data_IF_963503754853
#
_entry.id   IF_963503754853
#
_cell.length_a   1.000
_cell.length_b   1.000
_cell.length_c   1.000
_cell.angle_alpha   90.00
_cell.angle_beta   90.00
_cell.angle_gamma   90.00
#
_symmetry.space_group_name_H-M   'P 1'
#
loop_
_entity.id
_entity.type
_entity.pdbx_description
1 polymer ?
#
# COMPACT_ATOMS: atom_id res chain seq x y z
N UNK A 1 31.16 66.78 -54.93
CA UNK A 1 32.08 65.76 -54.51
C UNK A 1 31.56 65.27 -53.43
N UNK A 2 31.75 63.89 -53.01
CA UNK A 2 31.83 63.30 -51.47
C UNK A 2 31.13 63.33 -50.24
N UNK A 3 29.47 62.42 -50.70
CA UNK A 3 28.96 61.81 -49.54
C UNK A 3 30.01 61.51 -47.96
N UNK A 4 29.74 61.35 -47.24
CA UNK A 4 30.60 60.43 -46.41
C UNK A 4 29.69 60.38 -45.39
N UNK A 5 28.95 58.97 -45.30
CA UNK A 5 27.80 57.42 -44.26
C UNK A 5 28.24 58.18 -42.87
N UNK A 6 27.44 58.49 -42.04
CA UNK A 6 27.51 57.77 -41.00
C UNK A 6 26.60 56.40 -40.86
N UNK A 7 27.53 55.70 -40.25
CA UNK A 7 27.02 54.18 -40.32
C UNK A 7 26.63 53.97 -38.50
N UNK A 8 25.68 53.45 -38.78
CA UNK A 8 25.04 53.86 -37.15
C UNK A 8 25.14 51.98 -37.04
N UNK A 9 26.36 51.54 -36.07
CA UNK A 9 26.38 50.39 -35.28
C UNK A 9 25.19 49.83 -34.67
N UNK A 10 24.26 48.95 -34.96
CA UNK A 10 23.25 48.69 -33.75
C UNK A 10 24.11 47.28 -33.07
N UNK A 11 24.60 47.43 -31.96
CA UNK A 11 25.21 46.50 -31.15
C UNK A 11 23.58 45.59 -30.67
N UNK A 12 23.54 44.41 -31.65
CA UNK A 12 22.71 43.22 -31.35
C UNK A 12 23.30 42.36 -30.43
N UNK A 13 22.78 42.47 -29.19
CA UNK A 13 23.17 41.92 -28.23
C UNK A 13 22.36 40.69 -27.90
N UNK A 14 22.84 39.50 -28.94
CA UNK A 14 22.64 37.87 -29.23
C UNK A 14 22.67 37.38 -27.57
N UNK A 15 21.82 37.23 -26.73
CA UNK A 15 21.26 36.51 -25.84
C UNK A 15 21.29 35.27 -26.25
N UNK A 16 22.35 34.51 -25.98
CA UNK A 16 22.47 32.90 -26.19
C UNK A 16 21.97 32.09 -24.79
N UNK A 17 20.86 32.17 -24.95
CA UNK A 17 20.43 31.03 -23.70
C UNK A 17 20.85 29.64 -24.42
N UNK A 18 21.88 29.75 -23.18
CA UNK A 18 22.37 28.20 -22.90
C UNK A 18 21.61 28.01 -22.43
N UNK A 19 20.72 27.03 -22.27
CA UNK A 19 19.58 25.90 -21.46
C UNK A 19 20.87 25.59 -20.63
N UNK A 20 20.92 26.17 -19.63
CA UNK A 20 21.32 25.59 -18.51
C UNK A 20 20.05 24.39 -17.89
N UNK A 21 20.54 23.11 -18.08
CA UNK A 21 19.85 22.05 -17.22
C UNK A 21 19.71 22.47 -15.96
N UNK A 22 18.59 22.89 -15.58
CA UNK A 22 18.66 23.25 -13.93
C UNK A 22 18.68 21.94 -13.30
N UNK A 23 19.90 22.11 -12.62
CA UNK A 23 20.40 20.55 -11.90
C UNK A 23 19.53 20.09 -10.72
N UNK A 24 18.36 20.42 -10.45
CA UNK A 24 17.34 20.79 -9.42
C UNK A 24 15.96 19.91 -10.18
N UNK A 25 15.39 19.37 -9.61
CA UNK A 25 14.17 18.90 -9.48
C UNK A 25 13.23 19.55 -9.42
N UNK A 26 12.72 19.77 -10.37
CA UNK A 26 11.18 21.14 -9.80
C UNK A 26 10.17 20.77 -9.09
N UNK A 27 9.38 21.22 -8.61
CA UNK A 27 8.07 21.08 -8.01
C UNK A 27 6.98 20.77 -9.37
N UNK A 28 6.18 20.32 -8.75
CA UNK A 28 4.61 20.05 -9.86
C UNK A 28 4.03 20.98 -10.35
N UNK A 29 3.75 21.52 -9.56
CA UNK A 29 3.51 23.42 -9.54
C UNK A 29 4.12 24.29 -8.76
N UNK A 30 3.88 25.74 -8.94
CA UNK A 30 4.51 26.80 -8.10
C UNK A 30 3.77 26.68 -6.79
N UNK A 31 2.39 26.76 -6.48
CA UNK A 31 2.14 26.52 -5.50
C UNK A 31 2.42 25.38 -4.29
N UNK A 32 3.01 25.42 -3.38
CA UNK A 32 3.47 25.18 -2.07
C UNK A 32 2.99 25.11 -1.01
N UNK A 33 2.70 23.69 -0.67
CA UNK A 33 1.92 23.93 0.85
C UNK A 33 3.15 23.09 2.21
N UNK A 34 3.25 24.05 3.07
CA UNK A 34 4.16 23.51 4.32
C UNK A 34 3.34 22.05 5.03
N UNK A 35 4.22 21.53 4.50
CA UNK A 35 4.07 19.95 5.45
C UNK A 35 4.92 19.39 6.53
N UNK A 36 4.05 18.47 7.49
CA UNK A 36 5.07 17.09 8.21
C UNK A 36 4.59 15.86 7.67
N UNK A 37 5.41 15.09 8.11
CA UNK A 37 5.35 13.72 8.28
C UNK A 37 6.04 13.44 9.74
N UNK A 38 5.09 12.67 10.63
CA UNK A 38 4.60 12.28 11.87
C UNK A 38 4.00 11.09 12.11
N UNK A 39 4.63 10.12 13.10
CA UNK A 39 5.00 8.73 14.10
C UNK A 39 4.57 8.67 15.39
N UNK A 40 4.97 7.93 15.71
CA UNK A 40 4.81 7.72 17.19
C UNK A 40 5.89 8.31 17.91
N UNK A 41 6.99 8.58 17.00
CA UNK A 41 8.27 9.04 17.58
C UNK A 41 8.27 10.51 18.11
N UNK A 42 7.31 11.26 17.61
CA UNK A 42 6.67 12.83 18.31
C UNK A 42 5.53 12.39 19.43
N UNK A 43 5.08 11.29 19.76
CA UNK A 43 4.57 11.41 20.59
C UNK A 43 3.30 12.18 20.72
N UNK A 44 2.48 12.77 21.82
CA UNK A 44 1.43 13.61 22.35
C UNK A 44 1.40 14.70 21.19
N UNK A 45 0.76 14.56 20.53
CA UNK A 45 0.55 16.40 19.11
C UNK A 45 -0.75 16.81 19.50
N UNK A 46 -0.24 18.40 19.54
CA UNK A 46 -1.78 19.24 19.54
C UNK A 46 -1.51 19.69 18.15
N UNK A 47 -2.93 19.46 16.98
CA UNK A 47 -2.53 19.65 15.61
C UNK A 47 -3.40 20.82 15.63
N UNK A 48 -3.93 21.53 16.57
CA UNK A 48 -4.39 22.77 16.36
C UNK A 48 -3.05 23.92 16.26
N UNK A 49 -1.81 23.43 17.26
CA UNK A 49 -1.40 24.34 17.43
C UNK A 49 -0.06 24.13 16.50
N UNK A 50 -0.10 22.96 15.65
CA UNK A 50 1.03 22.99 14.25
C UNK A 50 0.17 23.77 13.33
N UNK A 51 -1.35 23.76 13.54
CA UNK A 51 -2.07 24.08 12.28
C UNK A 51 -1.65 25.94 12.32
N UNK A 52 -1.75 26.47 13.39
CA UNK A 52 -1.40 27.70 14.20
C UNK A 52 -0.20 27.98 13.18
N UNK A 53 0.83 27.07 13.87
CA UNK A 53 2.02 27.33 12.71
C UNK A 53 2.61 27.73 11.45
N UNK A 54 1.48 27.12 10.83
CA UNK A 54 1.40 27.74 9.53
C UNK A 54 1.57 26.38 8.45
N UNK A 55 1.23 25.02 9.42
CA UNK A 55 1.55 23.80 8.42
C UNK A 55 0.25 23.71 7.85
N UNK A 56 0.20 22.90 6.87
CA UNK A 56 -1.15 22.45 5.84
C UNK A 56 -1.38 21.33 5.27
N UNK A 57 0.09 20.84 5.55
CA UNK A 57 -0.51 18.88 4.62
C UNK A 57 0.54 18.36 6.27
N UNK A 58 -0.18 17.01 6.71
CA UNK A 58 0.64 15.71 7.71
C UNK A 58 0.61 15.00 6.90
N UNK A 59 1.61 13.96 7.02
CA UNK A 59 1.13 12.80 6.75
C UNK A 59 1.63 11.78 7.73
N UNK A 60 1.16 11.08 8.24
CA UNK A 60 1.20 10.52 9.44
C UNK A 60 1.11 8.58 9.29
N UNK A 61 2.39 7.90 9.56
CA UNK A 61 2.51 6.60 9.90
C UNK A 61 1.57 5.56 10.31
N UNK A 62 0.96 4.99 9.24
CA UNK A 62 0.20 4.15 9.73
C UNK A 62 0.63 2.94 10.68
N UNK A 63 1.64 2.54 9.73
CA UNK A 63 2.08 1.18 10.16
C UNK A 63 3.42 0.81 9.13
N UNK A 64 4.13 -0.42 9.98
CA UNK A 64 4.87 -0.94 9.49
C UNK A 64 5.15 -2.00 9.75
N UNK A 65 5.56 -2.90 8.38
CA UNK A 65 5.68 -4.34 7.73
C UNK A 65 4.31 -4.83 8.55
N UNK A 66 4.19 -6.48 9.10
CA UNK A 66 2.88 -7.04 8.49
C UNK A 66 1.73 -6.78 9.37
N UNK A 67 2.24 -6.40 10.40
CA UNK A 67 0.99 -6.42 11.71
C UNK A 67 1.21 -5.27 12.81
N UNK A 68 2.13 -4.30 12.81
CA UNK A 68 2.86 -3.23 13.15
C UNK A 68 1.79 -2.25 12.66
N UNK A 69 1.16 -1.69 13.81
CA UNK A 69 0.44 -0.51 13.96
C UNK A 69 1.06 0.51 14.67
N UNK A 70 1.02 1.89 13.70
CA UNK A 70 2.23 2.69 15.05
C UNK A 70 0.87 3.56 16.04
N UNK A 71 1.57 3.59 17.64
CA UNK A 71 1.17 3.67 18.22
C UNK A 71 -0.21 4.91 18.69
N UNK A 72 0.20 6.23 17.98
CA UNK A 72 0.20 6.96 17.68
C UNK A 72 -1.03 7.39 16.15
N UNK A 73 -1.19 6.36 15.35
CA UNK A 73 -1.49 6.23 14.15
C UNK A 73 -3.30 6.76 14.61
N UNK A 74 -3.82 6.62 15.17
CA UNK A 74 -5.39 6.66 15.55
C UNK A 74 -5.74 7.95 15.87
N UNK A 75 -4.49 8.15 17.46
CA UNK A 75 -5.02 9.66 17.65
C UNK A 75 -4.70 10.84 16.78
N UNK A 76 -3.38 10.20 15.92
CA UNK A 76 -2.95 11.36 15.49
C UNK A 76 -4.32 11.77 13.95
N UNK A 77 -4.20 10.98 13.35
CA UNK A 77 -5.44 10.55 12.40
C UNK A 77 -6.62 11.65 12.84
N UNK A 78 -7.47 10.97 13.86
CA UNK A 78 -8.34 11.92 13.97
C UNK A 78 -8.11 13.72 14.64
N UNK A 79 -7.58 13.49 15.39
CA UNK A 79 -6.76 15.10 15.91
C UNK A 79 -6.20 15.89 14.18
N UNK A 80 -5.40 15.48 13.99
CA UNK A 80 -5.22 16.65 12.38
C UNK A 80 -6.55 16.48 11.57
N UNK A 81 -7.18 15.39 11.33
CA UNK A 81 -8.80 16.01 10.74
C UNK A 81 -9.23 16.83 11.27
N UNK A 82 -10.02 16.69 12.76
CA UNK A 82 -10.33 17.54 12.99
C UNK A 82 -9.82 19.30 13.90
N UNK A 83 -8.31 19.45 13.92
CA UNK A 83 -8.40 20.29 13.31
C UNK A 83 -8.06 20.66 11.70
N UNK A 84 -9.02 20.37 10.99
CA UNK A 84 -8.78 20.47 9.82
C UNK A 84 -7.50 20.65 8.46
N UNK A 85 -6.43 20.13 8.89
CA UNK A 85 -5.32 19.74 8.20
C UNK A 85 -5.41 19.01 7.47
N UNK A 86 -4.77 19.44 5.93
CA UNK A 86 -4.76 18.05 5.21
C UNK A 86 -3.99 16.46 5.09
N UNK A 87 -4.67 15.64 5.33
CA UNK A 87 -4.14 14.51 5.73
C UNK A 87 -3.44 13.21 4.35
N UNK A 88 -2.54 12.40 5.00
CA UNK A 88 -2.14 11.68 4.06
C UNK A 88 -1.58 10.45 4.94
N UNK A 89 -1.33 9.44 4.74
CA UNK A 89 -0.68 7.88 4.92
C UNK A 89 0.55 6.98 4.79
N UNK A 90 1.30 6.93 4.99
CA UNK A 90 2.16 6.28 4.91
C UNK A 90 2.31 4.59 5.76
N UNK A 91 3.25 3.54 5.06
CA UNK A 91 3.17 2.54 5.65
C UNK A 91 4.50 2.09 5.64
N UNK A 92 5.61 2.04 6.29
CA UNK A 92 6.85 1.64 6.24
C UNK A 92 6.40 -0.24 5.74
N UNK A 93 7.24 -0.08 4.41
CA UNK A 93 7.25 -1.26 3.66
C UNK A 93 8.52 -2.50 3.83
N UNK A 94 8.80 -3.40 4.75
CA UNK A 94 9.76 -3.88 4.89
C UNK A 94 9.48 -5.63 4.19
N UNK A 95 8.95 -5.94 3.26
CA UNK A 95 8.94 -6.96 2.34
C UNK A 95 10.09 -7.38 1.45
N UNK A 96 10.20 -8.94 1.75
CA UNK A 96 11.15 -9.72 0.92
C UNK A 96 10.75 -9.96 -0.31
N UNK A 97 9.34 -10.14 -0.72
CA UNK A 97 8.88 -10.72 -1.81
C UNK A 97 7.20 -10.12 -2.43
N UNK A 98 6.90 -10.34 -3.50
CA UNK A 98 5.92 -9.84 -4.18
C UNK A 98 4.32 -9.88 -2.95
N UNK A 99 4.23 -11.64 -2.33
CA UNK A 99 3.10 -12.10 -1.77
C UNK A 99 3.45 -11.39 -0.47
N UNK A 100 4.39 -11.18 0.08
CA UNK A 100 4.71 -10.32 1.15
C UNK A 100 4.39 -8.97 0.98
N UNK A 101 4.40 -7.77 -0.26
CA UNK A 101 4.39 -6.67 -0.22
C UNK A 101 2.75 -6.49 -0.46
N UNK A 102 2.35 -7.46 -0.99
CA UNK A 102 0.36 -7.64 -1.04
C UNK A 102 -0.27 -7.56 0.32
N UNK A 103 0.20 -8.70 1.00
CA UNK A 103 0.01 -8.74 2.32
C UNK A 103 0.42 -7.30 3.12
N UNK A 104 1.23 -6.31 3.40
CA UNK A 104 1.43 -5.45 3.87
C UNK A 104 0.50 -3.99 3.04
N UNK A 105 0.28 -4.12 1.40
CA UNK A 105 -0.55 -3.37 1.40
C UNK A 105 -2.15 -3.31 1.88
N UNK A 106 -2.73 -4.80 1.72
CA UNK A 106 -3.77 -5.10 2.38
C UNK A 106 -3.96 -4.39 3.95
N UNK A 107 -2.91 -4.84 4.60
CA UNK A 107 -2.93 -4.36 6.25
C UNK A 107 -2.75 -2.53 6.20
N UNK A 108 -1.97 -2.16 5.33
CA UNK A 108 -2.15 -0.80 5.29
C UNK A 108 -3.25 -0.31 4.75
N UNK A 109 -4.05 -0.44 3.63
CA UNK A 109 -5.33 -0.45 3.15
C UNK A 109 -6.70 -0.35 4.21
N UNK A 110 -6.36 -1.41 5.23
CA UNK A 110 -7.24 -2.13 6.23
C UNK A 110 -7.12 -1.19 7.26
N UNK A 111 -6.17 -0.45 7.69
CA UNK A 111 -6.15 0.81 9.28
C UNK A 111 -6.54 1.98 8.14
N UNK A 112 -6.18 2.31 7.03
CA UNK A 112 -6.72 4.10 6.60
C UNK A 112 -8.07 3.80 5.95
N UNK A 113 -8.61 2.81 5.40
CA UNK A 113 -10.06 2.87 4.54
C UNK A 113 -11.34 3.53 5.75
N UNK A 114 -11.21 3.58 6.68
CA UNK A 114 -11.95 4.35 7.93
C UNK A 114 -12.03 5.79 8.15
N UNK A 115 -10.89 6.57 7.62
CA UNK A 115 -10.33 7.34 7.79
C UNK A 115 -10.50 8.47 6.38
N UNK A 116 -10.88 10.10 6.73
CA UNK A 116 -11.39 11.21 5.85
C UNK A 116 -9.24 11.15 5.34
N UNK A 117 -9.04 11.25 4.36
CA UNK A 117 -7.81 12.02 4.07
C UNK A 117 -7.65 12.42 2.42
N UNK A 118 -6.90 13.64 2.41
CA UNK A 118 -6.68 14.30 1.43
C UNK A 118 -5.37 13.96 0.43
N UNK A 119 -4.56 13.30 0.42
CA UNK A 119 -3.06 12.82 0.14
C UNK A 119 -3.35 11.59 -0.36
N UNK A 120 -2.39 11.55 -1.28
CA UNK A 120 -2.36 9.93 -2.00
C UNK A 120 -1.68 9.36 -1.00
N UNK A 121 -1.96 7.94 -1.30
CA UNK A 121 -1.44 6.76 0.28
C UNK A 121 0.20 6.61 -0.49
N UNK A 122 1.30 7.06 0.67
CA UNK A 122 2.30 6.69 0.42
C UNK A 122 2.81 5.03 0.54
N UNK A 123 4.05 4.49 -0.16
CA UNK A 123 4.74 3.65 -0.24
C UNK A 123 6.11 4.09 0.55
N UNK A 124 6.72 3.85 1.98
CA UNK A 124 7.84 4.36 2.22
C UNK A 124 8.49 2.99 2.25
N UNK A 125 9.64 2.48 1.21
CA UNK A 125 10.21 1.33 1.20
C UNK A 125 11.74 1.92 1.10
N UNK A 126 12.29 1.84 2.17
CA UNK A 126 13.78 1.96 2.22
C UNK A 126 14.73 1.25 2.70
N UNK A 127 14.43 0.10 3.83
CA UNK A 127 15.07 -0.95 4.31
C UNK A 127 14.51 -2.44 2.76
N UNK A 128 15.92 -2.65 1.87
CA UNK A 128 15.78 -3.19 1.16
C UNK A 128 16.04 -5.23 1.49
N UNK A 129 16.76 -4.89 2.66
CA UNK A 129 17.26 -6.18 3.33
C UNK A 129 18.19 -7.19 2.68
N UNK A 130 18.02 -8.03 1.88
CA UNK A 130 18.90 -8.69 1.27
C UNK A 130 17.96 -8.40 -0.32
N UNK A 131 16.83 -7.89 -1.11
CA UNK A 131 17.07 -8.06 -2.15
C UNK A 131 17.89 -6.73 -2.82
N UNK A 132 17.83 -7.60 -4.37
CA UNK A 132 18.44 -7.44 -5.27
C UNK A 132 17.80 -5.86 -5.98
N UNK A 133 18.21 -5.45 -6.87
CA UNK A 133 17.68 -4.16 -7.54
C UNK A 133 16.09 -4.38 -8.36
N UNK A 134 16.30 -5.64 -9.15
CA UNK A 134 15.25 -6.19 -9.93
C UNK A 134 14.20 -6.77 -8.98
N UNK A 135 14.38 -7.34 -7.37
CA UNK A 135 13.41 -7.55 -7.13
C UNK A 135 13.23 -6.48 -6.23
N UNK A 136 13.40 -5.67 -5.60
CA UNK A 136 12.85 -4.18 -4.99
C UNK A 136 12.36 -3.47 -5.46
N UNK A 137 12.26 -3.45 -7.16
CA UNK A 137 11.25 -2.81 -7.58
C UNK A 137 9.76 -3.38 -8.07
N UNK A 138 10.12 -5.20 -8.39
CA UNK A 138 8.88 -6.14 -7.94
C UNK A 138 8.05 -5.81 -7.19
N UNK A 139 8.85 -5.72 -6.03
CA UNK A 139 8.11 -5.82 -4.17
C UNK A 139 7.63 -4.15 -4.12
N UNK A 140 8.16 -3.46 -4.89
CA UNK A 140 7.54 -1.96 -4.20
C UNK A 140 6.20 -1.75 -5.58
N UNK A 141 6.36 -2.19 -6.67
CA UNK A 141 5.60 -2.08 -7.95
C UNK A 141 4.28 -3.01 -7.35
N UNK A 142 4.49 -4.21 -6.74
CA UNK A 142 3.09 -5.33 -5.94
C UNK A 142 2.69 -4.37 -5.21
N UNK A 143 3.47 -3.82 -3.98
CA UNK A 143 2.92 -2.81 -2.98
C UNK A 143 2.02 -2.00 -3.45
N UNK A 144 2.59 -0.98 -4.42
CA UNK A 144 1.92 0.15 -4.96
C UNK A 144 0.46 -0.33 -5.99
N UNK A 145 0.70 -1.18 -6.76
CA UNK A 145 -0.38 -2.05 -7.74
C UNK A 145 -1.62 -2.60 -6.61
N UNK A 146 -1.47 -2.84 -5.55
CA UNK A 146 -2.18 -3.48 -4.96
C UNK A 146 -2.87 -2.68 -3.71
N UNK A 147 -2.08 -1.54 -3.40
CA UNK A 147 -3.03 -0.12 -2.15
C UNK A 147 -4.04 0.44 -3.35
N UNK A 148 -3.49 0.59 -4.60
CA UNK A 148 -4.32 1.07 -5.65
C UNK A 148 -5.68 0.21 -6.04
N UNK A 149 -5.32 -1.16 -6.00
CA UNK A 149 -6.56 -1.70 -6.20
C UNK A 149 -7.74 -2.01 -5.14
N UNK A 150 -7.00 -2.38 -3.54
CA UNK A 150 -7.64 -2.54 -2.34
C UNK A 150 -8.26 -1.71 -1.82
N UNK A 151 -7.82 0.13 -2.08
CA UNK A 151 -7.91 1.27 -1.91
C UNK A 151 -9.07 1.85 -2.88
N UNK A 152 -8.92 1.82 -4.31
CA UNK A 152 -9.27 2.63 -5.55
C UNK A 152 -8.95 4.05 -5.34
N UNK A 153 -7.37 4.41 -4.34
CA UNK A 153 -6.77 5.76 -4.48
C UNK A 153 -5.30 5.94 -4.69
N UNK A 154 -5.11 6.48 -5.69
CA UNK A 154 -3.40 6.82 -6.17
C UNK A 154 -2.64 7.35 -4.77
N UNK A 155 -1.25 6.47 -5.27
CA UNK A 155 -0.51 6.24 -4.23
C UNK A 155 1.21 7.21 -4.60
N UNK A 156 1.71 7.55 -4.17
CA UNK A 156 2.86 8.17 -4.26
C UNK A 156 3.95 7.25 -3.27
N UNK A 157 5.48 7.57 -4.07
CA UNK A 157 6.55 6.77 -3.84
C UNK A 157 7.55 7.96 -2.95
N UNK A 158 7.67 7.56 -1.40
CA UNK A 158 8.31 7.96 -0.67
C UNK A 158 10.01 7.81 -1.49
N UNK A 159 11.02 8.03 -1.25
CA UNK A 159 12.21 7.81 -1.16
C UNK A 159 13.38 8.84 -1.18
N UNK A 160 14.52 8.94 -0.86
CA UNK A 160 15.86 9.50 -0.86
C UNK A 160 16.44 9.51 -1.88
N UNK A 161 16.86 10.99 -2.34
CA UNK A 161 17.53 10.93 -3.45
C UNK A 161 18.24 9.73 -3.78
N UNK A 162 18.91 9.01 -3.26
CA UNK A 162 20.27 7.84 -3.84
C UNK A 162 19.59 7.00 -4.78
N UNK A 163 17.73 6.26 -3.24
CA UNK A 163 17.20 5.44 -3.95
C UNK A 163 16.72 6.00 -5.43
N UNK A 164 15.91 6.99 -5.10
CA UNK A 164 15.45 8.00 -6.58
C UNK A 164 16.34 7.59 -7.97
N UNK A 165 17.80 7.56 -7.68
CA UNK A 165 18.67 7.44 -8.80
C UNK A 165 19.33 6.23 -9.08
N UNK A 166 19.37 5.23 -8.19
CA UNK A 166 19.74 4.17 -8.26
C UNK A 166 18.85 2.96 -8.28
N UNK A 167 17.78 2.79 -7.78
CA UNK A 167 17.18 1.98 -7.58
C UNK A 167 15.81 1.50 -8.14
N UNK A 168 14.95 2.74 -8.38
CA UNK A 168 13.80 2.74 -8.77
C UNK A 168 13.94 2.27 -10.30
N UNK A 169 13.42 1.83 -10.93
CA UNK A 169 13.47 1.63 -12.84
C UNK A 169 11.79 2.77 -13.03
N UNK A 170 11.75 2.76 -14.32
CA UNK A 170 11.27 3.40 -14.77
C UNK A 170 9.53 3.42 -14.65
N UNK A 171 8.92 2.00 -14.41
CA UNK A 171 7.61 1.74 -13.90
C UNK A 171 7.43 2.40 -12.47
N UNK A 172 8.74 1.90 -11.43
CA UNK A 172 8.27 2.78 -10.03
C UNK A 172 8.22 4.78 -10.54
N UNK A 173 8.81 5.08 -11.54
CA UNK A 173 9.03 6.26 -11.70
C UNK A 173 8.22 6.80 -12.47
N UNK A 174 7.06 6.12 -13.01
CA UNK A 174 5.77 6.74 -13.36
C UNK A 174 4.72 6.95 -12.47
N UNK A 175 5.16 6.88 -11.22
CA UNK A 175 4.48 7.19 -10.19
C UNK A 175 4.99 8.35 -9.16
N UNK A 176 4.76 9.34 -8.63
CA UNK A 176 4.09 10.81 -8.02
C UNK A 176 5.88 10.36 -7.25
N UNK A 177 7.05 11.79 -6.97
CA UNK A 177 7.43 11.34 -5.88
C UNK A 177 7.45 12.18 -4.98
N UNK A 178 7.65 11.90 -3.54
CA UNK A 178 7.61 12.36 -2.52
C UNK A 178 9.34 12.36 -1.76
N UNK A 179 10.27 13.17 -2.61
CA UNK A 179 11.61 12.73 -2.27
C UNK A 179 12.25 13.68 -1.17
N UNK A 180 13.33 12.51 0.04
CA UNK A 180 13.60 13.51 0.69
C UNK A 180 15.14 13.50 0.70
N UNK A 181 15.64 14.77 0.88
CA UNK A 181 16.88 15.63 0.19
C UNK A 181 17.15 16.47 1.46
N UNK A 182 18.25 16.25 2.38
CA UNK A 182 18.46 17.30 3.54
C UNK A 182 19.74 18.22 2.62
N UNK A 183 20.34 18.10 1.70
CA UNK A 183 21.63 18.43 1.19
C UNK A 183 21.92 20.03 1.03
N UNK A 184 20.03 20.63 0.49
CA UNK A 184 20.10 21.69 -0.27
C UNK A 184 18.53 22.14 0.02
N UNK A 185 18.41 23.87 -0.82
CA UNK A 185 16.97 24.12 -0.90
C UNK A 185 15.98 23.38 -2.37
N UNK A 186 16.71 22.85 -2.49
CA UNK A 186 15.74 22.35 -3.84
C UNK A 186 16.71 20.55 -4.31
N UNK A 187 16.15 19.26 -4.43
CA UNK A 187 16.68 18.33 -4.76
C UNK A 187 17.11 18.20 -5.69
N UNK A 188 18.15 17.20 -5.62
CA UNK A 188 18.99 16.81 -7.26
C UNK A 188 17.99 16.27 -7.93
N UNK A 189 18.29 16.97 -9.62
CA UNK A 189 17.66 16.12 -10.83
C UNK A 189 18.46 14.59 -10.87
N UNK A 190 17.43 13.93 -10.63
CA UNK A 190 17.20 12.18 -10.56
C UNK A 190 17.56 11.66 -11.86
N UNK A 191 16.77 12.78 -13.12
CA UNK A 191 16.74 12.16 -14.70
C UNK A 191 15.68 10.91 -15.07
N UNK A 192 15.08 10.76 -13.83
CA UNK A 192 14.08 9.68 -14.05
C UNK A 192 12.44 10.27 -13.58
N UNK A 193 12.57 10.80 -12.59
CA UNK A 193 11.48 12.18 -12.18
C UNK A 193 11.38 13.54 -12.94
N UNK A 194 10.50 13.85 -13.54
CA UNK A 194 10.40 15.04 -13.77
C UNK A 194 10.19 16.33 -13.51
N UNK A 195 9.77 16.09 -12.24
CA UNK A 195 9.05 16.47 -10.86
C UNK A 195 8.88 16.21 -9.55
N UNK A 196 8.91 17.12 -8.50
CA UNK A 196 8.40 16.42 -7.04
C UNK A 196 7.40 16.90 -7.12
N UNK A 197 6.58 15.75 -5.89
CA UNK A 197 5.19 16.60 -5.76
C UNK A 197 5.25 16.69 -3.99
N UNK A 198 6.17 15.88 -3.39
CA UNK A 198 6.44 16.44 -1.54
C UNK A 198 8.31 16.05 -2.41
N UNK A 199 8.38 16.86 -0.76
CA UNK A 199 9.80 17.42 -0.52
C UNK A 199 10.36 17.36 0.64
N UNK A 200 10.76 16.60 1.18
CA UNK A 200 10.76 16.55 2.90
C UNK A 200 12.65 17.14 2.88
N UNK A 201 12.67 18.22 2.92
CA UNK A 201 13.95 18.90 3.13
C UNK A 201 14.93 18.72 4.41
N UNK A 202 14.25 18.59 5.28
CA UNK A 202 15.04 18.05 7.27
C UNK A 202 14.28 17.30 7.85
N UNK A 203 15.12 16.51 8.70
CA UNK A 203 14.37 15.73 9.72
C UNK A 203 14.87 16.23 11.24
N UNK A 204 14.96 17.46 10.93
CA UNK A 204 15.39 17.84 12.62
C UNK A 204 14.43 19.61 12.82
N UNK A 205 13.28 19.57 12.31
CA UNK A 205 12.34 20.17 12.72
C UNK A 205 11.82 20.70 14.12
N UNK A 206 11.98 22.02 14.31
CA UNK A 206 10.87 22.70 15.54
C UNK A 206 9.61 23.06 15.43
N UNK A 207 8.34 22.79 15.72
CA UNK A 207 6.90 22.89 15.17
C UNK A 207 6.29 22.74 16.37
N UNK A 208 5.23 24.00 16.97
CA UNK A 208 4.65 24.17 17.85
C UNK A 208 3.08 23.20 17.80
N UNK A 209 3.46 22.51 19.31
CA UNK A 209 2.29 21.26 18.85
C UNK A 209 3.21 20.28 19.41
N UNK A 210 4.90 20.41 18.53
CA UNK A 210 5.11 18.96 18.84
C UNK A 210 6.46 19.21 19.94
N UNK A 211 6.33 18.27 20.84
CA UNK A 211 7.23 18.73 21.80
C UNK A 211 9.47 18.51 21.86
N UNK A 212 8.94 17.39 20.77
CA UNK A 212 10.33 17.42 19.75
C UNK A 212 11.43 17.92 19.03
N UNK A 213 12.19 18.03 18.42
CA UNK A 213 13.50 18.62 17.45
C UNK A 213 13.45 17.91 16.42
N UNK A 214 12.90 16.85 16.30
CA UNK A 214 13.02 16.31 15.64
C UNK A 214 11.53 15.56 14.47
N UNK A 215 11.40 16.75 13.92
CA UNK A 215 9.92 16.86 13.22
C UNK A 215 10.39 17.07 11.55
N UNK A 216 9.97 15.71 10.86
CA UNK A 216 10.32 15.78 9.13
C UNK A 216 9.51 17.08 8.82
N UNK A 217 10.46 17.93 7.70
CA UNK A 217 9.68 18.81 7.59
C UNK A 217 9.41 18.97 6.02
N UNK A 218 8.32 18.98 5.47
CA UNK A 218 8.17 18.98 3.82
C UNK A 218 7.55 20.14 3.33
N UNK A 219 7.46 20.17 1.60
CA UNK A 219 6.91 21.30 0.96
C UNK A 219 6.34 20.06 0.01
N UNK A 220 4.60 20.50 0.34
CA UNK A 220 3.76 20.05 -1.02
C UNK A 220 3.11 20.27 -2.34
N UNK A 221 3.11 19.89 -3.46
CA UNK A 221 2.37 20.94 -4.22
C UNK A 221 1.02 20.19 -4.67
N UNK A 222 0.51 20.11 -5.49
CA UNK A 222 -1.18 20.18 -6.05
C UNK A 222 -1.21 18.52 -6.02
N UNK A 223 0.04 18.19 -6.60
CA UNK A 223 0.14 16.54 -7.32
C UNK A 223 0.24 15.73 -6.19
N UNK A 224 0.47 16.07 -5.08
CA UNK A 224 0.16 15.24 -3.71
C UNK A 224 -1.63 14.43 -3.82
N UNK A 225 -2.39 15.36 -3.68
CA UNK A 225 -3.53 15.17 -3.41
C UNK A 225 -4.51 14.10 -4.50
N UNK A 226 -5.48 13.56 -3.72
CA UNK A 226 -5.79 12.45 -4.63
C UNK A 226 -6.61 13.39 -5.50
N UNK A 227 -7.08 12.89 -7.13
CA UNK A 227 -7.77 13.34 -7.91
C UNK A 227 -9.40 13.38 -6.98
N UNK A 228 -9.80 14.11 -7.39
CA UNK A 228 -11.37 14.79 -6.76
C UNK A 228 -12.45 13.51 -7.87
N UNK A 229 -12.24 12.40 -7.76
CA UNK A 229 -12.81 11.15 -8.26
C UNK A 229 -13.45 10.60 -6.91
N UNK A 230 -14.58 10.94 -6.55
CA UNK A 230 -15.56 10.03 -5.44
C UNK A 230 -15.59 8.57 -6.20
N UNK A 231 -14.88 7.74 -5.73
CA UNK A 231 -14.95 6.06 -5.69
C UNK A 231 -15.96 6.53 -4.79
N UNK A 232 -16.91 5.89 -4.95
CA UNK A 232 -18.35 5.22 -3.80
C UNK A 232 -17.52 4.35 -3.62
N UNK A 233 -17.32 4.08 -2.21
CA UNK A 233 -17.09 3.11 -1.03
C UNK A 233 -18.61 2.24 -1.64
N UNK A 234 -18.32 0.98 -1.49
CA UNK A 234 -19.41 0.28 -1.60
C UNK A 234 -19.62 0.27 -0.22
N UNK A 235 -20.99 0.96 0.33
CA UNK A 235 -21.55 0.96 1.73
C UNK A 235 -21.99 -0.23 1.79
N UNK A 236 -21.22 -1.22 2.90
CA UNK A 236 -21.64 -1.97 3.71
C UNK A 236 -22.86 -1.66 4.45
N UNK A 237 -24.31 -1.99 4.01
CA UNK A 237 -25.24 -1.51 4.70
C UNK A 237 -24.80 -2.27 6.37
N UNK A 238 -25.01 -0.92 7.60
CA UNK A 238 -24.82 -1.63 8.76
C UNK A 238 -26.33 -1.66 9.30
N UNK A 239 -26.37 -3.52 8.83
CA UNK A 239 -27.18 -3.87 9.39
C UNK A 239 -26.59 -3.93 11.04
N UNK A 240 -28.10 -4.35 11.86
CA UNK A 240 -27.57 -4.86 13.27
C UNK A 240 -26.47 -5.88 13.75
N UNK A 241 -25.11 -5.69 13.50
CA UNK A 241 -24.34 -6.50 13.58
C UNK A 241 -24.71 -7.44 15.37
N UNK A 242 -24.74 -8.82 15.10
CA UNK A 242 -24.95 -9.89 15.85
C UNK A 242 -23.20 -10.22 16.17
N UNK A 243 -23.02 -9.76 17.14
CA UNK A 243 -21.29 -10.36 17.89
C UNK A 243 -20.93 -11.68 18.31
N UNK A 244 -20.12 -12.35 17.98
CA UNK A 244 -19.79 -13.73 18.83
C UNK A 244 -18.26 -13.50 19.70
N UNK A 245 -17.93 -14.21 20.77
CA UNK A 245 -16.80 -14.14 21.20
C UNK A 245 -15.64 -14.89 20.97
N UNK A 246 -14.72 -14.16 20.59
CA UNK A 246 -13.18 -14.92 19.96
C UNK A 246 -12.13 -14.49 20.88
N UNK A 247 -11.93 -15.90 21.45
CA UNK A 247 -10.45 -16.35 22.26
C UNK A 247 -9.14 -15.92 22.10
N UNK A 248 -8.51 -14.53 22.29
CA UNK A 248 -7.18 -14.72 21.70
C UNK A 248 -6.29 -15.98 21.92
N UNK A 249 -5.56 -16.56 20.80
CA UNK A 249 -4.49 -17.35 20.67
C UNK A 249 -3.52 -17.01 20.53
N UNK A 250 -2.01 -17.50 21.11
CA UNK A 250 -1.00 -17.64 20.62
C UNK A 250 -0.28 -17.51 18.86
N UNK A 251 0.00 -16.50 18.68
CA UNK A 251 0.71 -15.88 17.26
C UNK A 251 -0.70 -15.15 16.73
N UNK A 252 -1.90 -14.52 17.59
CA UNK A 252 -2.62 -13.80 16.97
C UNK A 252 -2.85 -12.22 16.40
N UNK A 253 -3.09 -11.70 16.14
CA UNK A 253 -3.09 -10.66 15.95
C UNK A 253 -4.31 -10.18 15.32
N UNK A 254 -4.65 -8.54 15.59
CA UNK A 254 -5.86 -7.72 15.03
C UNK A 254 -5.71 -7.78 13.61
N UNK A 255 -4.83 -7.90 13.24
CA UNK A 255 -5.08 -8.12 11.53
C UNK A 255 -5.14 -9.42 11.07
N UNK A 256 -4.43 -10.31 11.58
CA UNK A 256 -4.40 -11.58 11.28
C UNK A 256 -6.20 -12.04 11.95
N UNK A 257 -6.91 -11.97 13.12
CA UNK A 257 -7.96 -12.28 13.24
C UNK A 257 -8.72 -11.10 12.03
N UNK A 258 -8.73 -10.18 11.87
CA UNK A 258 -9.82 -9.47 10.97
C UNK A 258 -9.88 -9.99 9.40
N UNK A 259 -9.02 -10.36 9.13
CA UNK A 259 -8.73 -10.88 7.79
C UNK A 259 -9.51 -12.21 7.98
N UNK A 260 -9.14 -13.17 8.70
CA UNK A 260 -9.43 -14.26 9.18
C UNK A 260 -11.39 -14.34 8.69
N UNK A 261 -11.90 -13.33 9.86
CA UNK A 261 -12.94 -13.04 9.80
C UNK A 261 -13.96 -12.05 8.94
N UNK A 262 -13.43 -12.00 8.04
CA UNK A 262 -13.49 -10.78 6.90
C UNK A 262 -14.16 -9.64 7.29
N UNK A 263 -13.23 -8.75 8.66
CA UNK A 263 -13.81 -7.42 8.95
C UNK A 263 -12.45 -6.86 8.77
N UNK A 264 -12.48 -5.52 9.34
CA UNK A 264 -11.50 -4.88 9.59
C UNK A 264 -10.67 -4.95 11.09
N UNK A 265 -9.14 -4.21 11.17
CA UNK A 265 -8.74 -3.89 12.14
C UNK A 265 -9.69 -2.72 13.04
N UNK A 266 -9.64 -1.72 12.15
CA UNK A 266 -10.47 -0.37 12.65
C UNK A 266 -11.68 -1.01 13.22
N UNK A 267 -12.53 -1.63 12.37
CA UNK A 267 -13.64 -2.23 13.06
C UNK A 267 -13.52 -3.16 14.63
N UNK A 268 -12.51 -3.84 14.66
CA UNK A 268 -12.18 -4.81 15.89
C UNK A 268 -11.96 -3.92 16.76
N UNK A 269 -11.03 -2.57 16.43
CA UNK A 269 -10.40 -1.61 17.41
C UNK A 269 -11.90 -0.73 18.61
N UNK A 270 -12.68 -0.62 16.99
CA UNK A 270 -13.97 0.10 18.21
C UNK A 270 -14.82 -0.49 18.55
N UNK A 271 -15.20 -1.91 18.11
CA UNK A 271 -16.31 -3.26 18.64
C UNK A 271 -15.49 -3.50 19.81
N UNK A 272 -14.13 -3.23 20.49
CA UNK A 272 -14.00 -3.98 21.88
C UNK A 272 -13.28 -2.67 22.12
N UNK A 273 -13.12 -1.57 22.25
CA UNK A 273 -12.93 -0.21 22.68
C UNK A 273 -10.93 -0.88 23.39
N UNK A 274 -10.27 -1.07 21.84
CA UNK A 274 -8.97 -1.43 22.15
C UNK A 274 -8.28 0.17 21.84
N UNK A 275 -6.99 0.29 23.03
CA UNK A 275 -6.44 1.58 22.74
C UNK A 275 -5.22 1.50 22.24
N UNK A 276 -4.57 0.46 22.22
CA UNK A 276 -3.87 -0.07 21.01
C UNK A 276 -3.40 -1.32 19.95
N UNK A 277 -4.00 -0.84 18.97
CA UNK A 277 -4.04 -2.02 17.69
C UNK A 277 -3.37 -3.10 17.74
N UNK A 278 -1.62 -3.05 18.45
CA UNK A 278 -0.55 -3.59 18.08
C UNK A 278 -0.78 -4.65 19.49
N UNK A 279 -1.14 -4.48 20.22
CA UNK A 279 -1.34 -4.98 21.74
C UNK A 279 -2.36 -6.32 22.03
N UNK A 280 -2.75 -7.27 22.04
CA UNK A 280 -3.99 -8.40 22.36
C UNK A 280 -3.14 -9.13 23.00
N UNK A 281 -3.30 -9.72 24.27
CA UNK A 281 -3.41 -10.98 24.82
C UNK A 281 -3.76 -12.15 24.85
N UNK A 282 -3.24 -13.46 25.20
CA UNK A 282 -3.51 -14.39 25.18
C UNK A 282 -4.89 -14.99 26.09
N UNK A 283 -5.65 -15.26 25.97
CA UNK A 283 -6.72 -15.70 26.66
C UNK A 283 -7.96 -14.25 26.71
N UNK A 284 -7.35 -13.40 25.99
CA UNK A 284 -8.41 -11.56 26.20
C UNK A 284 -9.76 -12.48 24.60
N UNK A 285 -10.45 -12.20 25.27
CA UNK A 285 -11.98 -11.97 24.03
C UNK A 285 -12.65 -10.92 23.44
N UNK A 286 -12.36 -10.88 22.51
CA UNK A 286 -12.97 -10.13 21.79
C UNK A 286 -13.96 -10.41 21.12
N UNK A 287 -14.95 -9.20 21.04
CA UNK A 287 -16.22 -9.25 19.97
C UNK A 287 -15.82 -9.07 18.81
N UNK A 288 -16.17 -10.01 18.48
CA UNK A 288 -16.44 -10.09 16.33
C UNK A 288 -17.37 -9.90 15.71
N UNK A 289 -18.04 -9.27 14.95
CA UNK A 289 -19.20 -8.81 14.10
C UNK A 289 -19.49 -9.93 12.96
N UNK A 290 -20.46 -10.43 13.45
CA UNK A 290 -21.04 -11.63 12.85
C UNK A 290 -21.70 -12.53 13.80
N UNK A 291 -22.23 -13.43 12.65
CA UNK A 291 -22.49 -14.50 14.07
C UNK A 291 -21.31 -15.97 13.71
N UNK A 292 -21.73 -16.53 15.42
CA UNK A 292 -20.65 -17.07 15.31
C UNK A 292 -20.62 -19.10 14.08
N UNK A 293 -19.81 -18.50 13.11
CA UNK A 293 -20.04 -19.42 12.02
C UNK A 293 -18.90 -21.20 12.92
N UNK A 294 -19.94 -21.61 13.84
CA UNK A 294 -19.56 -22.95 14.28
C UNK A 294 -19.81 -23.81 13.17
N UNK A 295 -18.97 -23.48 12.15
CA UNK A 295 -18.53 -24.21 11.24
C UNK A 295 -18.34 -26.09 11.39
N UNK A 296 -19.47 -26.82 11.14
CA UNK A 296 -18.53 -28.24 11.35
C UNK A 296 -17.90 -28.30 10.45
N UNK A 297 -16.74 -29.12 10.67
CA UNK A 297 -15.74 -29.75 9.58
C UNK A 297 -16.40 -30.65 8.47
N UNK A 298 -16.23 -30.23 7.23
CA UNK A 298 -16.82 -31.00 6.62
C UNK A 298 -15.63 -31.83 5.80
N UNK A 299 -15.50 -33.12 5.47
CA UNK A 299 -14.65 -33.82 4.34
C UNK A 299 -14.97 -33.28 3.50
N UNK A 300 -13.21 -33.39 2.88
CA UNK A 300 -12.62 -33.21 1.28
C UNK A 300 -11.70 -34.49 0.91
N UNK A 301 -11.87 -35.06 -0.48
CA UNK A 301 -11.07 -35.54 -1.13
C UNK A 301 -10.53 -35.25 -2.12
N UNK A 302 -9.32 -35.04 -1.87
CA UNK A 302 -8.36 -34.38 -3.02
C UNK A 302 -8.31 -34.83 -4.06
N UNK A 303 -8.57 -33.70 -5.36
CA UNK A 303 -8.69 -34.42 -6.56
C UNK A 303 -7.56 -33.79 -7.05
N UNK A 304 -6.78 -34.41 -8.29
CA UNK A 304 -5.84 -34.18 -9.49
C UNK A 304 -5.95 -32.71 -9.58
N UNK A 305 -4.80 -31.93 -9.49
CA UNK A 305 -4.72 -30.80 -9.47
C UNK A 305 -5.18 -29.72 -8.16
N UNK A 306 -5.71 -30.25 -7.15
CA UNK A 306 -6.18 -29.16 -6.09
C UNK A 306 -4.69 -28.82 -5.64
N UNK A 307 -5.19 -28.01 -4.58
CA UNK A 307 -3.80 -27.20 -3.51
C UNK A 307 -4.56 -27.02 -2.46
N UNK A 308 -3.78 -26.64 -0.98
CA UNK A 308 -4.34 -26.57 0.14
C UNK A 308 -5.04 -25.16 -0.18
N UNK A 309 -4.31 -24.10 -1.11
CA UNK A 309 -5.22 -22.67 -1.18
C UNK A 309 -6.24 -22.67 -1.79
N UNK A 310 -6.14 -23.42 -3.31
CA UNK A 310 -7.36 -23.87 -3.89
C UNK A 310 -8.46 -24.65 -2.86
N UNK A 311 -8.45 -25.10 -2.10
CA UNK A 311 -9.35 -26.04 -0.98
C UNK A 311 -10.14 -24.85 -0.51
N UNK A 312 -8.46 -24.35 0.57
CA UNK A 312 -9.10 -22.72 1.43
C UNK A 312 -9.67 -21.97 0.69
N UNK A 313 -9.39 -21.61 -0.48
CA UNK A 313 -10.40 -20.46 -1.41
C UNK A 313 -12.05 -20.91 -1.33
N UNK A 314 -11.95 -22.36 -2.20
CA UNK A 314 -13.27 -22.77 -2.22
C UNK A 314 -14.29 -23.00 -1.03
N UNK A 315 -13.43 -23.15 0.14
CA UNK A 315 -14.86 -23.71 1.55
C UNK A 315 -14.42 -22.22 2.14
N UNK A 316 -14.14 -21.02 1.69
CA UNK A 316 -13.87 -19.72 2.69
C UNK A 316 -13.02 -19.93 4.08
N UNK A 317 -12.15 -20.88 3.67
CA UNK A 317 -10.94 -21.49 4.80
C UNK A 317 -9.62 -20.92 4.90
N UNK A 318 -8.50 -20.66 5.76
CA UNK A 318 -7.47 -20.68 5.29
C UNK A 318 -6.01 -21.77 5.06
N UNK A 319 -5.25 -21.35 4.18
CA UNK A 319 -3.88 -23.00 4.40
C UNK A 319 -3.76 -23.01 5.84
N UNK A 320 -3.30 -22.24 6.26
CA UNK A 320 -2.82 -22.03 7.56
C UNK A 320 -3.98 -22.65 8.44
N UNK A 321 -5.32 -22.85 8.83
CA UNK A 321 -6.37 -23.04 9.07
C UNK A 321 -6.66 -24.78 8.75
N UNK A 322 -6.56 -25.49 8.01
CA UNK A 322 -6.50 -26.77 7.00
C UNK A 322 -5.36 -27.01 7.44
N UNK A 323 -3.94 -26.92 6.82
CA UNK A 323 -2.74 -27.21 7.87
C UNK A 323 -3.05 -27.76 9.40
N UNK A 324 -3.89 -26.86 10.10
CA UNK A 324 -3.85 -26.81 11.96
C UNK A 324 -4.59 -28.01 11.87
N UNK A 325 -5.59 -27.83 10.85
CA UNK A 325 -7.20 -28.99 11.07
C UNK A 325 -6.75 -29.87 10.71
N UNK A 326 -5.94 -30.81 10.09
CA UNK A 326 -5.46 -31.78 9.46
C UNK A 326 -3.92 -32.33 9.58
N UNK A 327 -3.48 -31.52 10.78
CA UNK A 327 -1.95 -31.90 11.14
C UNK A 327 -0.52 -32.01 10.36
N UNK A 328 -1.45 -31.47 9.33
CA UNK A 328 -0.39 -31.28 7.98
C UNK A 328 1.10 -30.52 8.38
N UNK A 329 2.56 -31.25 8.33
CA UNK A 329 3.91 -31.09 8.45
C UNK A 329 4.19 -30.36 7.20
N UNK A 330 4.31 -29.75 6.12
CA UNK A 330 4.38 -29.21 4.62
C UNK A 330 2.96 -28.90 3.91
N UNK A 331 2.80 -27.68 4.28
CA UNK A 331 1.66 -26.93 3.52
C UNK A 331 1.74 -26.64 1.80
N UNK A 332 2.78 -26.99 1.29
CA UNK A 332 3.17 -27.80 -0.07
C UNK A 332 3.06 -28.49 -0.89
N UNK A 333 2.79 -30.01 0.15
CA UNK A 333 2.48 -31.06 -0.49
C UNK A 333 0.73 -31.90 -0.14
N UNK A 334 0.37 -31.78 -0.72
CA UNK A 334 -0.68 -32.68 -0.04
C UNK A 334 -1.52 -33.94 -1.52
N UNK A 335 -1.80 -35.30 -1.53
CA UNK A 335 -2.26 -36.28 -2.09
C UNK A 335 -3.56 -36.68 -2.66
N UNK A 336 -3.60 -36.99 -3.71
CA UNK A 336 -4.74 -37.33 -4.58
C UNK A 336 -5.36 -38.37 -3.98
N UNK A 337 -6.37 -38.30 -3.19
CA UNK A 337 -7.28 -39.03 -2.41
C UNK A 337 -7.20 -39.22 -0.80
N UNK A 338 -6.54 -38.09 -0.46
CA UNK A 338 -6.26 -37.63 0.94
C UNK A 338 -7.52 -37.01 1.57
N UNK A 339 -8.03 -37.08 2.07
CA UNK A 339 -9.02 -36.76 3.17
C UNK A 339 -9.04 -35.77 3.82
N UNK A 340 -8.89 -34.37 4.01
CA UNK A 340 -8.83 -33.40 4.39
C UNK A 340 -10.29 -32.91 5.30
N UNK A 341 -10.63 -32.59 6.73
CA UNK A 341 -11.03 -31.52 7.67
C UNK A 341 -11.34 -30.46 6.92
N UNK A 342 -12.07 -29.91 6.86
CA UNK A 342 -12.25 -28.35 5.95
C UNK A 342 -13.52 -27.53 7.24
N UNK A 343 -13.22 -26.33 7.49
CA UNK A 343 -14.02 -26.01 8.36
C UNK A 343 -14.40 -24.87 7.09
N UNK A 344 -15.62 -24.72 6.62
CA UNK A 344 -16.11 -23.68 5.60
C UNK A 344 -17.47 -24.48 4.62
N UNK A 345 -18.44 -23.74 4.18
CA UNK A 345 -18.93 -23.88 3.46
C UNK A 345 -18.99 -23.71 1.83
N UNK A 346 -19.07 -25.36 1.24
CA UNK A 346 -18.38 -25.16 -0.12
C UNK A 346 -19.29 -24.00 -1.08
N UNK A 347 -18.45 -22.77 -1.62
CA UNK A 347 -19.10 -22.02 -2.36
C UNK A 347 -19.68 -22.52 -3.16
N UNK A 348 -20.30 -22.23 -4.00
CA UNK A 348 -21.01 -23.17 -5.08
C UNK A 348 -20.68 -22.64 -6.55
N UNK A 349 -19.27 -21.68 -6.43
CA UNK A 349 -18.36 -21.51 -8.07
C UNK A 349 -18.22 -21.87 -8.83
N UNK A 350 -18.85 -22.34 -9.56
CA UNK A 350 -18.40 -23.61 -11.07
C UNK A 350 -16.83 -22.57 -11.52
N UNK A 351 -16.03 -23.10 -11.02
CA UNK A 351 -14.79 -22.93 -11.79
C UNK A 351 -15.12 -22.19 -13.47
N UNK A 352 -15.16 -20.72 -13.71
CA UNK A 352 -15.11 -20.30 -14.97
C UNK A 352 -13.46 -20.97 -15.68
N UNK A 353 -13.88 -21.48 -17.16
CA UNK A 353 -12.93 -21.62 -17.71
C UNK A 353 -12.50 -20.75 -19.28
N UNK A 354 -11.53 -20.15 -19.36
CA UNK A 354 -10.92 -19.86 -20.15
C UNK A 354 -9.72 -20.38 -21.21
N UNK A 355 -10.53 -20.08 -22.52
CA UNK A 355 -9.33 -21.08 -23.42
C UNK A 355 -8.09 -19.62 -24.05
N UNK A 356 -7.01 -19.82 -24.07
CA UNK A 356 -5.75 -18.98 -24.35
C UNK A 356 -5.83 -18.75 -25.74
N UNK A 357 -6.11 -17.74 -26.62
CA UNK A 357 -5.88 -17.13 -27.91
C UNK A 357 -4.27 -16.89 -28.24
N UNK A 358 -4.56 -16.80 -28.99
CA UNK A 358 -3.12 -15.90 -30.06
C UNK A 358 -3.32 -15.20 -29.44
N UNK A 359 -1.65 -14.22 -28.74
CA UNK A 359 -1.73 -13.08 -28.53
C UNK A 359 -2.08 -12.85 -26.91
N UNK A 360 -2.16 -13.55 -26.29
CA UNK A 360 -3.35 -13.50 -24.99
C UNK A 360 -1.69 -14.05 -24.24
N UNK A 361 -1.90 -13.12 -22.92
CA UNK A 361 -0.50 -13.11 -21.95
C UNK A 361 -1.52 -13.55 -20.34
N UNK A 362 -0.75 -14.33 -19.45
CA UNK A 362 -1.54 -14.00 -18.26
C UNK A 362 -2.42 -13.34 -17.65
N UNK A 363 -1.06 -12.03 -18.03
CA UNK A 363 -1.32 -10.76 -17.41
C UNK A 363 -2.87 -10.39 -17.95
N UNK A 364 -2.83 -10.23 -19.64
CA UNK A 364 -4.31 -9.46 -20.28
C UNK A 364 -4.70 -10.36 -19.98
N UNK A 365 -4.89 -11.81 -19.52
CA UNK A 365 -6.22 -12.74 -19.24
C UNK A 365 -6.84 -12.19 -17.59
N UNK A 366 -5.69 -12.22 -16.82
CA UNK A 366 -6.02 -11.78 -14.98
C UNK A 366 -6.42 -9.95 -15.30
N UNK A 367 -6.11 -9.18 -15.95
CA UNK A 367 -6.55 -8.05 -15.70
C UNK A 367 -7.80 -7.82 -16.35
N UNK A 368 -8.51 -8.78 -17.78
CA UNK A 368 -9.65 -9.20 -17.87
C UNK A 368 -10.66 -9.64 -17.11
N UNK A 369 -10.59 -10.73 -16.49
CA UNK A 369 -11.32 -11.46 -15.62
C UNK A 369 -11.30 -11.06 -13.85
N UNK A 370 -10.72 -10.16 -13.53
CA UNK A 370 -10.82 -9.70 -12.46
C UNK A 370 -10.00 -10.74 -11.28
N UNK A 371 -8.64 -11.42 -12.18
CA UNK A 371 -8.00 -12.58 -11.50
C UNK A 371 -6.60 -11.88 -11.24
N UNK A 372 -5.73 -12.73 -10.50
CA UNK A 372 -4.47 -12.09 -10.30
C UNK A 372 -3.55 -13.27 -11.60
N UNK A 373 -2.28 -12.68 -11.76
CA UNK A 373 -1.40 -13.52 -12.76
C UNK A 373 -0.77 -14.99 -11.93
N UNK A 374 -0.40 -14.51 -10.64
CA UNK A 374 -0.39 -15.87 -9.39
C UNK A 374 -1.51 -16.53 -9.19
N UNK A 375 -2.88 -15.82 -9.25
CA UNK A 375 -3.87 -17.09 -9.11
C UNK A 375 -4.05 -17.77 -10.10
N UNK A 376 -4.19 -17.25 -11.21
CA UNK A 376 -4.08 -17.90 -12.90
C UNK A 376 -3.11 -19.07 -12.56
N UNK A 377 -1.52 -18.18 -12.60
CA UNK A 377 -0.41 -19.50 -11.87
C UNK A 377 -0.41 -20.38 -11.49
N UNK A 378 -1.21 -20.73 -10.45
CA UNK A 378 -1.69 -21.10 -8.88
C UNK A 378 -2.18 -22.36 -9.36
N UNK A 379 -3.52 -21.67 -9.98
CA UNK A 379 -4.65 -22.74 -10.19
C UNK A 379 -4.50 -23.45 -11.47
N UNK A 380 -3.90 -23.62 -12.03
CA UNK A 380 -3.36 -24.02 -13.45
C UNK A 380 -2.59 -24.78 -13.44
N UNK A 381 -1.56 -24.84 -12.12
CA UNK A 381 -0.26 -25.11 -12.24
C UNK A 381 0.76 -24.86 -12.98
N UNK A 382 0.69 -23.75 -14.14
CA UNK A 382 1.85 -22.92 -14.73
C UNK A 382 3.18 -22.92 -14.12
N UNK A 383 4.30 -23.57 -14.79
CA UNK A 383 5.38 -23.40 -14.20
C UNK A 383 6.27 -22.24 -14.47
N UNK A 384 6.06 -21.54 -16.22
CA UNK A 384 6.35 -20.52 -16.24
C UNK A 384 5.27 -19.36 -16.61
N UNK A 385 5.04 -18.74 -16.15
CA UNK A 385 4.27 -17.79 -16.18
C UNK A 385 4.26 -16.70 -17.61
N UNK A 386 5.10 -16.49 -17.80
CA UNK A 386 5.31 -16.00 -19.14
C UNK A 386 5.54 -16.98 -20.57
N UNK A 387 5.01 -18.60 -20.38
CA UNK A 387 4.88 -19.17 -21.31
C UNK A 387 3.49 -20.16 -21.19
N UNK A 388 2.07 -19.68 -21.85
CA UNK A 388 1.41 -20.06 -22.01
C UNK A 388 0.98 -20.59 -23.42
N UNK A 389 0.23 -21.44 -23.69
CA UNK A 389 -0.09 -22.01 -25.66
C UNK A 389 -1.51 -21.32 -26.16
N UNK A 390 -1.53 -21.30 -27.22
CA UNK A 390 -2.98 -21.41 -28.00
C UNK A 390 -3.55 -22.48 -27.51
N UNK A 391 -4.63 -22.38 -27.31
CA UNK A 391 -5.92 -23.41 -26.79
C UNK A 391 -5.38 -24.37 -25.50
N UNK A 392 -4.65 -23.62 -24.64
CA UNK A 392 -4.65 -24.19 -23.49
C UNK A 392 -5.64 -23.48 -22.84
N UNK A 393 -6.86 -24.78 -21.96
CA UNK A 393 -7.42 -24.04 -21.07
C UNK A 393 -7.14 -23.54 -19.73
N UNK A 394 -7.56 -22.39 -19.03
CA UNK A 394 -7.40 -21.85 -18.00
C UNK A 394 -8.39 -21.92 -16.92
N UNK A 395 -8.17 -22.54 -15.61
CA UNK A 395 -9.33 -21.75 -14.72
C UNK A 395 -9.22 -20.38 -14.20
N UNK A 396 -10.35 -19.62 -14.34
CA UNK A 396 -10.32 -18.06 -13.70
C UNK A 396 -10.42 -17.81 -12.36
N UNK A 397 -11.38 -18.81 -11.60
CA UNK A 397 -11.81 -18.87 -10.34
C UNK A 397 -11.71 -19.99 -9.45
#
# INVERSE_FOLDING_TARGET
MKKWMVSIVVMVSVILGSDIKALALSPSSDLKYNGIDVSEWQGDIDFEAVKESGVEVVYIRSSEGFDYVDQQFEANAKKANEAGLKVGFYHYVTAMSVEEAKNQASFFVSLVEDYSYDCRLAMDFESFGLLNNEEINEVGLAFIQEVEALSGKEVVVYSDSYNAINIWNDEIASYPLWVADYGGSEPQDNGKWSNWVGFQYSDAGEVNGIETNSVDLDYFTDGIFLSSVEVSKPEIPSQPQTTFDYVVKAGDTLWGIANKYGTTVSELVKLNDISNPSVIYVGEVLQMPGESSGVEATEYTVKAGDTLWGIANKYGTTVSELVKLNDISDPSVIYVGEVLQISGESSGVEATEYTVKAGDTLWGIAAKYGTTVSELVKLNGITNPNMIYVGKALYLN
#
